data_IF_238452520512
#
_entry.id   IF_238452520512
#
_cell.length_a   1.000
_cell.length_b   1.000
_cell.length_c   1.000
_cell.angle_alpha   90.00
_cell.angle_beta   90.00
_cell.angle_gamma   90.00
#
_symmetry.space_group_name_H-M   'P 1'
#
loop_
_entity.id
_entity.type
_entity.pdbx_description
1 polymer ?
#
# COMPACT_ATOMS: atom_id res chain seq x y z
N UNK A 1 11.65 -12.34 6.98
CA UNK A 1 12.32 -10.93 5.70
C UNK A 1 10.98 -10.34 5.14
N UNK A 2 9.31 -11.02 5.10
CA UNK A 2 8.26 -10.55 4.64
C UNK A 2 7.80 -9.65 5.60
N UNK A 3 7.76 -9.92 7.16
CA UNK A 3 7.16 -9.39 8.26
C UNK A 3 8.07 -7.71 7.67
N UNK A 4 9.29 -7.79 7.78
CA UNK A 4 9.41 -6.37 8.20
C UNK A 4 9.58 -5.47 6.73
N UNK A 5 9.33 -6.33 5.37
CA UNK A 5 9.60 -5.30 4.27
C UNK A 5 7.67 -4.88 3.92
N UNK A 6 6.86 -5.28 4.76
CA UNK A 6 5.47 -4.78 4.94
C UNK A 6 5.74 -3.81 5.78
N UNK A 7 5.87 -3.48 7.19
CA UNK A 7 6.02 -3.07 8.41
C UNK A 7 6.63 -1.88 7.90
N UNK A 8 7.85 -1.79 6.90
CA UNK A 8 8.95 -0.52 6.59
C UNK A 8 8.31 0.34 5.30
N UNK A 9 6.94 -0.86 4.52
CA UNK A 9 6.43 -0.18 3.51
C UNK A 9 5.17 0.69 4.01
N UNK A 10 4.92 0.29 5.28
CA UNK A 10 3.96 1.06 5.83
C UNK A 10 4.15 2.13 6.11
N UNK A 11 5.07 2.19 7.22
CA UNK A 11 5.82 3.33 7.77
C UNK A 11 6.10 4.39 6.66
N UNK A 12 6.82 4.20 5.81
CA UNK A 12 7.54 4.67 4.49
C UNK A 12 6.54 5.70 4.04
N UNK A 13 5.59 4.42 3.58
CA UNK A 13 4.16 5.51 2.91
C UNK A 13 3.17 6.43 3.88
N UNK A 14 2.83 5.42 4.86
CA UNK A 14 2.41 6.94 6.11
C UNK A 14 3.04 8.03 6.53
N UNK A 15 4.47 7.77 6.50
CA UNK A 15 4.61 9.03 6.65
C UNK A 15 4.78 10.02 5.48
N UNK A 16 4.84 9.65 4.45
CA UNK A 16 4.61 9.91 2.37
C UNK A 16 3.54 10.84 2.87
N UNK A 17 2.29 9.75 3.06
CA UNK A 17 0.54 10.67 2.91
C UNK A 17 1.13 11.73 4.08
N UNK A 18 1.22 11.89 5.48
CA UNK A 18 1.71 12.46 6.16
C UNK A 18 1.87 14.25 5.67
N UNK A 19 2.65 14.10 4.87
CA UNK A 19 3.03 14.81 4.38
C UNK A 19 2.25 15.86 3.39
N UNK A 20 0.87 14.98 2.46
CA UNK A 20 0.43 14.80 1.36
C UNK A 20 -1.12 15.73 2.15
N UNK A 21 -1.31 15.30 3.12
CA UNK A 21 -3.08 15.57 3.88
C UNK A 21 -3.33 16.51 4.24
N UNK A 22 -4.24 17.22 3.86
CA UNK A 22 -4.59 18.95 3.98
C UNK A 22 -5.31 19.11 5.39
N UNK A 23 -6.04 18.02 5.85
CA UNK A 23 -6.79 18.10 6.88
C UNK A 23 -6.56 17.48 8.07
N UNK A 24 -6.95 18.15 9.25
CA UNK A 24 -6.11 17.82 11.01
C UNK A 24 -6.98 16.24 10.95
N UNK A 25 -8.36 16.07 10.61
CA UNK A 25 -8.43 14.63 11.26
C UNK A 25 -8.14 13.34 10.27
N UNK A 26 -7.72 13.94 8.88
CA UNK A 26 -6.81 12.62 8.35
C UNK A 26 -5.57 12.73 8.82
N UNK A 27 -4.77 13.54 8.86
CA UNK A 27 -3.17 13.51 9.83
C UNK A 27 -3.71 13.11 11.26
N UNK A 28 -4.49 12.90 12.00
CA UNK A 28 -4.58 12.14 13.29
C UNK A 28 -4.68 10.42 12.72
N UNK A 29 -5.49 10.16 11.96
CA UNK A 29 -5.62 8.97 11.73
C UNK A 29 -4.55 8.18 11.38
N UNK A 30 -3.59 8.99 10.12
CA UNK A 30 -2.29 8.68 9.86
C UNK A 30 -1.68 8.34 11.08
N UNK A 31 -1.06 9.22 12.02
CA UNK A 31 -0.24 9.35 13.23
C UNK A 31 -0.61 7.96 14.36
N UNK A 32 -2.07 8.16 14.49
CA UNK A 32 -2.84 6.61 15.03
C UNK A 32 -2.16 5.25 14.55
N UNK A 33 -2.70 5.26 13.53
CA UNK A 33 -2.34 3.83 13.03
C UNK A 33 -0.79 3.94 12.46
N UNK A 34 0.15 4.77 12.48
CA UNK A 34 1.90 4.72 12.85
C UNK A 34 1.97 4.23 14.26
N UNK A 35 1.47 4.86 14.99
CA UNK A 35 1.75 4.29 16.84
C UNK A 35 0.93 3.02 16.78
N UNK A 36 -0.64 2.72 16.78
CA UNK A 36 -1.25 1.64 17.15
C UNK A 36 -0.97 0.15 16.68
N UNK A 37 -0.74 0.37 14.90
CA UNK A 37 -0.49 -0.75 14.35
C UNK A 37 0.87 -1.63 14.38
N UNK A 38 1.87 -0.91 14.12
CA UNK A 38 3.21 -1.25 14.77
C UNK A 38 3.30 -2.00 16.18
N UNK A 39 2.82 -1.52 17.15
CA UNK A 39 2.20 -1.96 18.77
C UNK A 39 1.58 -3.01 19.05
N UNK A 40 1.11 -3.23 18.38
CA UNK A 40 -0.19 -4.33 17.50
C UNK A 40 0.28 -5.39 17.30
N UNK A 41 1.47 -5.26 15.99
CA UNK A 41 1.83 -6.54 15.64
C UNK A 41 3.12 -6.59 16.16
N UNK A 42 4.05 -6.03 16.87
CA UNK A 42 4.92 -6.77 18.19
C UNK A 42 4.40 -6.86 19.19
N UNK A 43 3.31 -6.67 19.87
CA UNK A 43 2.83 -7.34 21.02
C UNK A 43 2.42 -9.08 20.23
N UNK A 44 1.63 -9.17 19.08
CA UNK A 44 1.28 -10.30 19.01
C UNK A 44 2.18 -11.38 18.50
N UNK A 45 3.82 -11.12 18.04
CA UNK A 45 5.43 -11.58 17.82
C UNK A 45 5.78 -11.89 19.20
N UNK A 46 5.29 -10.83 20.27
CA UNK A 46 5.83 -11.10 21.81
C UNK A 46 4.99 -12.50 22.39
N UNK A 47 3.55 -12.78 22.40
CA UNK A 47 2.64 -13.51 22.41
C UNK A 47 2.68 -14.76 22.08
N UNK A 48 3.60 -15.01 20.32
CA UNK A 48 3.59 -16.06 19.90
C UNK A 48 4.73 -16.10 18.94
N UNK A 49 6.08 -16.34 19.31
CA UNK A 49 6.92 -16.37 18.38
C UNK A 49 6.83 -16.71 16.65
N UNK A 50 6.25 -18.00 17.06
CA UNK A 50 6.16 -18.84 15.62
C UNK A 50 5.60 -18.06 14.08
N UNK A 51 4.35 -16.87 14.82
CA UNK A 51 3.67 -16.35 13.89
C UNK A 51 4.89 -15.17 13.08
N UNK A 52 6.25 -15.11 13.76
CA UNK A 52 7.03 -14.09 12.76
C UNK A 52 8.00 -14.76 12.07
N UNK A 53 7.79 -16.30 11.91
CA UNK A 53 8.65 -17.61 10.99
C UNK A 53 7.82 -17.82 9.33
N UNK A 54 6.01 -17.52 9.38
CA UNK A 54 5.08 -17.72 8.92
C UNK A 54 4.66 -16.89 8.27
N UNK A 55 4.44 -16.90 6.92
CA UNK A 55 3.70 -15.84 6.16
C UNK A 55 2.17 -15.71 6.62
N UNK A 56 2.24 -14.31 6.84
CA UNK A 56 1.10 -13.86 7.51
C UNK A 56 0.01 -12.79 6.65
N UNK A 57 -1.25 -13.42 5.93
CA UNK A 57 -1.92 -12.43 5.38
C UNK A 57 -2.61 -11.53 6.10
N UNK A 58 -3.20 -11.60 6.87
CA UNK A 58 -3.79 -10.50 8.15
C UNK A 58 -2.65 -9.36 8.05
N UNK A 59 -1.29 -9.63 8.46
CA UNK A 59 -0.10 -8.79 8.70
C UNK A 59 -0.39 -7.59 7.12
N UNK A 60 0.11 -8.78 6.05
CA UNK A 60 -0.38 -8.22 4.76
C UNK A 60 -1.56 -7.29 4.89
N UNK A 61 -3.03 -7.40 5.15
CA UNK A 61 -4.07 -6.38 5.26
C UNK A 61 -4.37 -5.29 6.30
N UNK A 62 -3.76 -5.68 7.00
CA UNK A 62 -3.63 -4.79 8.06
C UNK A 62 -2.63 -3.49 7.74
N UNK A 63 -1.58 -3.58 7.06
CA UNK A 63 -0.92 -2.18 6.61
C UNK A 63 -0.93 -1.73 5.74
N UNK A 64 -1.96 -2.65 4.50
CA UNK A 64 -1.99 -2.00 3.11
C UNK A 64 -2.93 -1.02 3.17
N UNK A 65 -4.41 -1.72 4.24
CA UNK A 65 -6.10 -1.27 3.84
C UNK A 65 -5.32 0.27 4.22
N UNK A 66 -4.89 0.85 5.40
CA UNK A 66 -4.79 2.12 5.71
C UNK A 66 -4.02 2.63 4.71
N UNK A 67 -3.24 2.06 3.97
CA UNK A 67 -2.39 3.15 2.81
C UNK A 67 -3.43 3.43 1.30
N UNK A 68 -4.56 2.60 1.27
CA UNK A 68 -5.11 2.37 0.16
C UNK A 68 -6.34 3.40 0.83
N UNK A 69 -6.85 3.84 1.92
CA UNK A 69 -7.55 5.15 2.75
C UNK A 69 -6.96 6.20 2.29
N UNK A 70 -5.74 6.44 3.00
CA UNK A 70 -4.79 7.52 3.16
C UNK A 70 -5.08 7.76 1.18
N UNK A 71 -4.29 6.64 0.64
CA UNK A 71 -4.17 7.31 -0.82
C UNK A 71 -5.25 7.76 -1.48
N UNK A 72 -6.41 6.96 -0.79
CA UNK A 72 -7.74 7.67 -1.20
C UNK A 72 -7.92 9.14 -1.05
N UNK A 73 -7.93 9.28 0.19
CA UNK A 73 -7.76 10.73 0.92
C UNK A 73 -6.90 11.72 0.19
N UNK A 74 -6.20 11.24 -0.17
CA UNK A 74 -4.98 12.37 -1.29
C UNK A 74 -5.92 12.58 -2.02
N UNK A 75 -6.45 11.69 -3.01
CA UNK A 75 -7.11 11.77 -4.08
C UNK A 75 -8.22 12.87 -4.13
N UNK A 76 -9.64 12.49 -3.08
CA UNK A 76 -10.40 13.30 -2.46
C UNK A 76 -9.78 14.90 -2.16
N UNK A 77 -8.92 14.86 -1.47
CA UNK A 77 -8.20 16.29 -0.84
C UNK A 77 -8.06 17.36 -2.25
N UNK A 78 -7.99 16.63 -3.37
CA UNK A 78 -7.05 17.24 -4.48
C UNK A 78 -8.52 16.77 -5.42
N UNK A 79 -9.21 16.52 -5.44
CA UNK A 79 -10.30 17.21 -6.68
C UNK A 79 -10.88 18.42 -6.96
N UNK A 80 -10.78 18.77 -8.05
CA UNK A 80 -10.89 20.09 -8.95
C UNK A 80 -9.48 20.84 -9.05
N UNK A 81 -8.04 19.93 -8.52
CA UNK A 81 -7.43 21.01 -8.59
C UNK A 81 -6.02 20.23 -9.06
N UNK A 82 -4.55 20.90 -9.24
CA UNK A 82 -3.61 20.37 -9.62
C UNK A 82 -3.64 19.26 -8.35
N UNK A 83 -3.11 18.13 -8.34
CA UNK A 83 -2.66 17.18 -7.06
C UNK A 83 -1.50 17.05 -7.25
N UNK A 84 -0.27 17.20 -6.37
CA UNK A 84 0.58 16.67 -6.12
C UNK A 84 0.89 15.11 -6.16
N UNK A 85 2.11 14.84 -6.79
CA UNK A 85 2.13 13.21 -7.28
C UNK A 85 1.03 12.45 -7.59
N UNK A 86 0.21 13.00 -8.21
CA UNK A 86 -0.80 12.25 -8.47
C UNK A 86 -0.96 11.08 -9.14
N UNK A 87 -0.10 11.24 -10.46
CA UNK A 87 0.17 9.74 -10.80
C UNK A 87 0.69 8.87 -10.35
N UNK A 88 1.51 8.60 -9.39
CA UNK A 88 2.04 8.13 -8.34
C UNK A 88 1.55 7.33 -7.13
N UNK A 89 0.46 8.40 -6.97
CA UNK A 89 -0.41 8.30 -6.13
C UNK A 89 -1.73 7.35 -6.46
N UNK A 90 -2.09 7.29 -7.92
CA UNK A 90 -2.84 6.38 -8.60
C UNK A 90 -2.22 4.94 -8.46
N UNK A 91 -0.66 5.25 -9.59
CA UNK A 91 -0.42 3.58 -9.57
C UNK A 91 -0.08 2.96 -8.04
N UNK A 92 0.35 3.52 -7.06
CA UNK A 92 0.42 2.90 -5.76
C UNK A 92 -1.10 2.86 -5.11
N UNK A 93 -2.03 3.33 -5.34
CA UNK A 93 -3.61 3.19 -5.35
C UNK A 93 -3.63 1.46 -5.92
N UNK A 94 -3.54 1.56 -7.24
CA UNK A 94 -3.93 0.65 -8.18
C UNK A 94 -2.97 -0.66 -7.78
N UNK A 95 -1.91 -0.39 -7.35
CA UNK A 95 -1.37 -1.92 -6.99
C UNK A 95 -1.42 -1.90 -5.31
N UNK A 96 -1.71 -1.43 -4.77
CA UNK A 96 -2.31 -1.88 -3.50
C UNK A 96 -3.21 -2.25 -3.08
N UNK A 97 -4.56 -1.93 -4.18
CA UNK A 97 -5.99 -2.10 -3.62
C UNK A 97 -5.92 -3.83 -4.69
N UNK A 98 -5.58 -3.89 -5.97
CA UNK A 98 -5.69 -5.08 -6.74
C UNK A 98 -4.65 -6.02 -6.39
N UNK A 99 -3.50 -5.91 -5.90
CA UNK A 99 -2.54 -6.83 -5.23
C UNK A 99 -3.44 -7.35 -4.02
N UNK A 100 -3.82 -6.37 -2.67
CA UNK A 100 -4.80 -7.01 -1.51
C UNK A 100 -5.79 -8.20 -1.97
N UNK A 101 -6.30 -7.55 -3.24
CA UNK A 101 -7.69 -7.77 -3.63
C UNK A 101 -6.98 -9.69 -4.13
N UNK A 102 -6.00 -9.99 -5.09
CA UNK A 102 -5.50 -11.07 -5.31
C UNK A 102 -5.29 -12.23 -4.03
N UNK A 103 -4.55 -11.34 -3.14
CA UNK A 103 -3.88 -12.67 -2.19
C UNK A 103 -5.46 -12.99 -0.89
N UNK A 104 -6.59 -11.88 -1.37
CA UNK A 104 -7.49 -12.36 -0.55
C UNK A 104 -8.54 -13.49 -1.40
N UNK A 105 -8.35 -13.18 -2.76
CA UNK A 105 -8.68 -13.96 -3.52
C UNK A 105 -8.21 -15.28 -3.43
N UNK A 106 -7.01 -15.78 -3.71
CA UNK A 106 -6.12 -16.64 -3.73
C UNK A 106 -6.60 -17.30 -2.08
N UNK A 107 -6.15 -16.90 -1.20
CA UNK A 107 -6.64 -17.62 -0.07
C UNK A 107 -8.28 -18.22 0.21
N UNK A 108 -8.93 -17.50 -0.15
CA UNK A 108 -10.37 -17.96 -0.45
C UNK A 108 -10.29 -18.91 -1.33
N UNK A 109 -9.60 -19.21 -2.45
CA UNK A 109 -9.73 -20.27 -3.48
C UNK A 109 -8.97 -21.32 -2.62
N UNK A 110 -7.78 -21.77 -1.75
CA UNK A 110 -7.03 -22.01 -0.70
C UNK A 110 -7.92 -23.09 0.51
N UNK A 111 -9.01 -21.86 0.98
CA UNK A 111 -9.84 -22.58 1.74
C UNK A 111 -11.01 -23.23 0.81
N UNK A 112 -11.08 -23.41 -0.04
CA UNK A 112 -12.28 -24.15 -0.47
C UNK A 112 -11.79 -25.61 -1.58
N UNK A 113 -10.65 -25.21 -1.75
CA UNK A 113 -9.62 -26.35 -1.96
C UNK A 113 -10.08 -25.99 -3.83
N UNK A 114 -9.95 -25.12 -4.57
CA UNK A 114 -9.90 -25.32 -5.88
C UNK A 114 -8.53 -24.36 -6.31
N UNK A 115 -7.51 -24.63 -5.86
CA UNK A 115 -6.14 -23.43 -6.10
C UNK A 115 -5.25 -24.40 -7.26
N UNK A 116 -5.73 -25.39 -7.81
CA UNK A 116 -5.25 -25.92 -8.89
C UNK A 116 -4.65 -25.15 -10.25
N UNK A 117 -3.53 -24.84 -9.91
CA UNK A 117 -2.58 -23.89 -11.02
C UNK A 117 -2.75 -22.08 -11.16
N UNK A 118 -3.61 -22.20 -9.92
CA UNK A 118 -3.77 -20.83 -9.75
C UNK A 118 -2.62 -19.64 -8.98
N UNK A 119 -1.69 -20.56 -8.35
CA UNK A 119 -0.90 -19.83 -7.51
C UNK A 119 -0.04 -19.21 -8.48
N UNK A 120 1.01 -19.69 -9.79
CA UNK A 120 1.50 -18.94 -10.50
C UNK A 120 0.78 -17.67 -11.33
N UNK A 121 -0.71 -18.23 -11.83
CA UNK A 121 -0.86 -16.69 -12.23
C UNK A 121 -1.54 -15.89 -11.31
N UNK A 122 -1.39 -15.98 -10.49
CA UNK A 122 -1.54 -14.98 -8.80
C UNK A 122 -0.37 -14.25 -8.67
N UNK A 123 0.63 -14.94 -8.62
CA UNK A 123 1.94 -13.79 -8.57
C UNK A 123 2.37 -13.34 -10.01
N UNK A 124 2.22 -13.88 -11.29
CA UNK A 124 2.74 -13.56 -12.54
C UNK A 124 1.92 -11.66 -12.59
N UNK A 125 0.42 -12.09 -12.11
CA UNK A 125 -0.57 -10.78 -12.16
C UNK A 125 0.35 -9.75 -11.25
N UNK A 126 0.09 -10.00 -10.15
CA UNK A 126 1.14 -9.52 -8.86
C UNK A 126 2.29 -8.74 -9.42
N UNK A 127 3.48 -9.57 -10.17
CA UNK A 127 4.22 -8.69 -10.56
C UNK A 127 4.11 -7.74 -11.56
N UNK A 128 2.97 -8.19 -12.25
CA UNK A 128 2.42 -7.05 -13.58
C UNK A 128 2.26 -6.30 -12.68
N UNK A 129 1.06 -6.07 -12.26
CA UNK A 129 1.02 -4.65 -11.28
C UNK A 129 2.28 -4.06 -10.57
N UNK A 130 3.12 -4.26 -10.50
CA UNK A 130 4.20 -3.72 -9.52
C UNK A 130 5.46 -3.14 -10.73
N UNK A 131 4.76 -3.49 -11.92
CA UNK A 131 5.55 -3.10 -13.15
C UNK A 131 4.77 -1.98 -13.42
N UNK A 132 3.31 -1.90 -13.54
CA UNK A 132 1.88 -1.05 -13.73
C UNK A 132 3.03 0.05 -12.93
N UNK A 133 2.75 0.01 -11.60
CA UNK A 133 2.72 1.14 -10.45
C UNK A 133 4.55 1.64 -10.87
N UNK A 134 5.39 0.87 -10.80
CA UNK A 134 6.64 1.79 -11.51
C UNK A 134 6.48 2.50 -12.76
N UNK A 135 5.83 1.95 -13.90
CA UNK A 135 5.73 2.93 -15.03
C UNK A 135 4.84 4.30 -14.65
N UNK A 136 3.70 4.40 -13.48
CA UNK A 136 3.52 5.40 -13.25
C UNK A 136 4.33 6.24 -12.62
N UNK A 137 5.45 5.78 -11.09
CA UNK A 137 5.71 6.56 -11.06
C UNK A 137 7.09 7.16 -11.62
N UNK A 138 7.86 6.80 -13.08
CA UNK A 138 8.03 7.51 -14.01
C UNK A 138 7.99 8.06 -14.61
N UNK A 139 6.47 7.98 -14.84
CA UNK A 139 5.61 9.12 -15.98
C UNK A 139 5.51 10.48 -14.88
N UNK A 140 5.37 10.13 -13.66
CA UNK A 140 5.53 11.20 -12.26
C UNK A 140 6.95 11.71 -12.15
N UNK A 141 7.99 10.96 -12.65
CA UNK A 141 9.34 11.89 -12.32
C UNK A 141 9.54 12.75 -13.64
N UNK A 142 9.40 11.74 -14.97
CA UNK A 142 9.24 12.74 -16.15
C UNK A 142 8.82 13.98 -16.03
N UNK A 143 7.13 14.00 -15.49
CA UNK A 143 6.73 15.33 -15.23
C UNK A 143 7.08 16.48 -14.80
N UNK A 144 7.73 15.79 -13.54
CA UNK A 144 8.57 16.48 -12.13
C UNK A 144 9.87 17.81 -12.99
N UNK A 145 10.56 16.46 -13.78
CA UNK A 145 12.08 16.84 -14.18
C UNK A 145 11.72 17.62 -15.52
N UNK A 146 10.59 16.87 -16.37
CA UNK A 146 10.76 17.87 -17.63
C UNK A 146 9.56 19.18 -18.01
N UNK A 147 8.51 19.22 -17.12
CA UNK A 147 8.12 20.46 -16.86
C UNK A 147 8.30 21.53 -15.57
N UNK A 148 9.64 21.63 -15.16
CA UNK A 148 9.69 22.55 -14.49
C UNK A 148 9.55 23.88 -14.37
N UNK A 149 9.52 24.55 -16.10
CA UNK A 149 9.79 25.94 -16.53
C UNK A 149 8.36 26.18 -16.79
N UNK A 150 7.45 24.73 -16.88
CA UNK A 150 5.96 25.81 -17.08
C UNK A 150 4.81 25.92 -15.84
N UNK A 151 6.02 25.65 -14.50
CA UNK A 151 5.26 25.99 -13.08
C UNK A 151 5.89 27.41 -11.98
N UNK A 152 6.67 27.90 -13.23
CA UNK A 152 6.63 29.31 -12.15
C UNK A 152 5.71 30.19 -12.84
#
# INVERSE_FOLDING_TARGET
>A
MHHFYELFQFVILSYFFSLLLKTRAQLFTVYVGLIVLPLFLLSRYLINPSLFFEYNLFETYLTTMPLIIYSSMHLYNNLGEKSDFYYSNLGLLFYLFTSTFIFLFYRLLVVFEIEDHINDLMININITLQYIKFAFFFYQWKLIYFNKDERN
#
